data_IF_813645113991
#
_entry.id   IF_813645113991
#
_cell.length_a   1.000
_cell.length_b   1.000
_cell.length_c   1.000
_cell.angle_alpha   90.00
_cell.angle_beta   90.00
_cell.angle_gamma   90.00
#
_symmetry.space_group_name_H-M   'P 1'
#
loop_
_entity.id
_entity.type
_entity.pdbx_description
1 polymer ?
#
# COMPACT_ATOMS: atom_id res chain seq x y z
N UNK A 1 -5.34 7.87 -24.52
CA UNK A 1 -5.40 9.09 -24.39
C UNK A 1 -4.90 10.29 -25.17
N UNK A 2 -3.45 10.57 -24.33
CA UNK A 2 -2.05 11.40 -24.66
C UNK A 2 -2.20 12.40 -23.05
N UNK A 3 -2.64 12.07 -22.19
CA UNK A 3 -2.61 12.66 -20.83
C UNK A 3 -1.58 13.43 -20.53
N UNK A 4 -0.64 12.07 -20.45
CA UNK A 4 0.69 12.42 -20.29
C UNK A 4 1.61 13.24 -20.91
N UNK A 5 1.23 12.80 -22.39
CA UNK A 5 2.07 13.29 -23.43
C UNK A 5 1.39 15.11 -23.19
N UNK A 6 0.23 15.19 -23.27
CA UNK A 6 0.07 16.42 -22.79
C UNK A 6 0.67 17.59 -21.96
N UNK A 7 1.01 17.18 -20.73
CA UNK A 7 1.14 17.10 -19.42
C UNK A 7 2.70 18.14 -19.54
N UNK A 8 3.53 17.04 -20.45
CA UNK A 8 4.68 17.05 -20.66
C UNK A 8 5.33 17.64 -21.56
N UNK A 9 4.11 18.29 -22.23
CA UNK A 9 3.98 19.11 -23.72
C UNK A 9 3.72 20.58 -23.05
N UNK A 10 2.92 20.91 -21.88
CA UNK A 10 2.72 21.96 -21.08
C UNK A 10 4.05 22.35 -20.53
N UNK A 11 4.58 21.24 -19.46
CA UNK A 11 5.57 21.60 -18.93
C UNK A 11 7.29 22.05 -19.69
N UNK A 12 6.80 21.47 -20.88
CA UNK A 12 8.01 21.74 -21.76
C UNK A 12 7.94 23.22 -22.30
N UNK A 13 7.00 23.62 -22.94
CA UNK A 13 6.59 24.51 -23.22
C UNK A 13 6.63 26.04 -22.44
N UNK A 14 6.53 25.25 -21.09
CA UNK A 14 6.45 26.89 -19.51
C UNK A 14 7.81 27.03 -19.07
N UNK A 15 8.40 25.87 -19.52
CA UNK A 15 9.79 25.63 -18.69
C UNK A 15 10.69 26.90 -18.79
N UNK A 16 11.28 27.27 -17.80
CA UNK A 16 12.15 28.69 -17.73
C UNK A 16 11.25 29.99 -17.86
N UNK A 17 9.91 29.96 -18.04
CA UNK A 17 8.87 31.21 -18.33
C UNK A 17 8.22 31.19 -16.86
N UNK A 18 7.66 30.31 -16.28
CA UNK A 18 7.21 30.00 -14.74
C UNK A 18 7.41 28.98 -14.23
N UNK A 19 7.52 29.48 -12.64
CA UNK A 19 8.31 28.59 -11.59
C UNK A 19 6.69 27.19 -11.64
N UNK A 20 7.78 26.00 -11.76
CA UNK A 20 6.73 24.34 -11.74
C UNK A 20 6.84 23.89 -10.80
N UNK A 21 5.96 23.10 -10.23
CA UNK A 21 5.94 22.26 -9.28
C UNK A 21 4.92 21.20 -10.04
N UNK A 22 5.73 19.63 -10.15
CA UNK A 22 5.23 18.81 -10.64
C UNK A 22 4.66 17.87 -9.50
N UNK A 23 3.42 17.20 -9.29
CA UNK A 23 3.33 16.22 -8.12
C UNK A 23 3.03 14.57 -8.99
N UNK A 24 4.09 13.81 -9.06
CA UNK A 24 3.67 12.57 -10.05
C UNK A 24 3.93 11.26 -9.21
N UNK A 25 2.54 10.77 -8.71
CA UNK A 25 2.48 9.52 -7.99
C UNK A 25 2.37 8.07 -8.36
N UNK A 26 3.10 8.03 -9.82
CA UNK A 26 3.46 7.12 -10.46
C UNK A 26 4.85 6.87 -11.08
N UNK A 27 5.53 8.16 -11.00
CA UNK A 27 7.32 7.87 -11.51
C UNK A 27 7.39 8.22 -12.73
N UNK A 28 6.12 8.17 -13.85
CA UNK A 28 6.65 8.70 -15.13
C UNK A 28 7.01 9.88 -15.76
N UNK A 29 7.36 11.07 -14.71
CA UNK A 29 8.14 12.14 -15.23
C UNK A 29 9.74 11.93 -14.51
N UNK A 30 10.19 11.29 -13.58
CA UNK A 30 11.67 11.79 -13.49
C UNK A 30 12.56 12.14 -14.54
N UNK A 31 12.49 11.49 -15.98
CA UNK A 31 13.19 12.10 -16.69
C UNK A 31 12.87 13.59 -17.25
N UNK A 32 11.42 13.67 -17.31
CA UNK A 32 10.82 14.74 -17.60
C UNK A 32 11.67 16.32 -16.76
N UNK A 33 11.55 16.03 -15.47
CA UNK A 33 11.94 16.56 -14.03
C UNK A 33 13.50 17.14 -14.47
N UNK A 34 14.42 16.00 -14.70
CA UNK A 34 15.68 16.28 -14.86
C UNK A 34 15.84 16.75 -15.95
N UNK A 35 15.51 16.75 -17.13
CA UNK A 35 15.64 17.71 -18.34
C UNK A 35 14.91 18.95 -18.20
N UNK A 36 14.00 19.51 -17.46
CA UNK A 36 13.95 20.42 -17.12
C UNK A 36 14.15 21.52 -15.94
N UNK A 37 15.41 20.60 -15.14
CA UNK A 37 15.81 20.87 -14.04
C UNK A 37 14.74 21.28 -12.87
N UNK A 38 14.01 20.43 -12.64
CA UNK A 38 13.31 20.45 -11.28
C UNK A 38 14.15 19.87 -10.40
N UNK A 39 13.98 20.03 -9.03
CA UNK A 39 14.43 20.08 -7.89
C UNK A 39 13.41 18.37 -7.65
N UNK A 40 14.23 17.36 -7.94
CA UNK A 40 13.26 16.29 -7.13
C UNK A 40 13.42 15.99 -5.78
N UNK A 41 12.19 15.69 -5.37
CA UNK A 41 11.98 15.10 -3.85
C UNK A 41 11.14 14.07 -3.88
N UNK A 42 12.09 12.98 -2.92
CA UNK A 42 11.46 11.67 -2.99
C UNK A 42 10.89 11.78 -1.86
N UNK A 43 9.22 11.60 -2.30
CA UNK A 43 8.49 11.76 -1.10
C UNK A 43 8.76 10.84 -0.02
N UNK A 44 8.67 9.28 -0.13
CA UNK A 44 9.28 8.26 0.89
C UNK A 44 10.27 8.22 1.93
N UNK A 45 11.46 9.88 1.59
CA UNK A 45 12.23 10.45 2.22
C UNK A 45 11.54 11.04 3.43
N UNK A 46 10.51 11.55 3.07
CA UNK A 46 10.79 13.19 3.62
C UNK A 46 9.36 12.44 4.47
N UNK A 47 9.03 12.90 5.51
CA UNK A 47 7.74 13.37 6.49
C UNK A 47 6.93 14.47 5.86
N UNK A 48 6.03 14.26 6.65
CA UNK A 48 4.96 15.59 5.88
C UNK A 48 5.71 17.07 6.43
N UNK A 49 6.30 16.92 7.75
CA UNK A 49 6.76 18.06 8.21
C UNK A 49 7.52 18.66 6.92
N UNK A 50 8.25 17.72 7.04
CA UNK A 50 9.30 18.52 5.68
C UNK A 50 8.99 18.91 4.72
N UNK A 51 8.37 17.85 4.08
CA UNK A 51 7.80 18.26 2.91
C UNK A 51 6.67 19.46 3.13
N UNK A 52 6.44 19.69 4.10
CA UNK A 52 5.60 21.30 4.01
C UNK A 52 6.81 22.68 4.23
N UNK A 53 7.80 21.98 5.02
CA UNK A 53 8.81 23.13 4.77
C UNK A 53 9.64 23.26 3.63
N UNK A 54 9.72 21.99 2.94
CA UNK A 54 10.52 22.04 1.36
C UNK A 54 9.21 23.05 -0.11
N UNK A 55 8.13 22.53 0.70
CA UNK A 55 6.84 23.31 -0.07
C UNK A 55 7.29 25.07 0.12
N UNK A 56 7.46 25.48 1.70
CA UNK A 56 7.43 26.52 1.52
C UNK A 56 8.81 27.25 0.93
N UNK A 57 10.22 26.35 1.24
CA UNK A 57 11.09 26.99 0.79
C UNK A 57 11.40 27.01 -0.76
N UNK A 58 10.34 25.93 -1.30
CA UNK A 58 10.40 26.01 -3.08
C UNK A 58 9.48 27.19 -3.33
N UNK A 59 8.74 28.21 -2.94
CA UNK A 59 8.22 29.20 -2.93
C UNK A 59 8.87 30.19 -3.13
N UNK A 60 9.36 30.22 -1.79
CA UNK A 60 10.34 31.02 -1.36
C UNK A 60 11.86 31.97 -2.35
N UNK A 61 12.21 30.48 -2.65
CA UNK A 61 13.09 30.47 -3.53
C UNK A 61 13.10 30.67 -4.92
N UNK A 62 11.28 30.17 -5.14
CA UNK A 62 10.93 29.69 -6.90
C UNK A 62 11.92 28.78 -7.23
N UNK A 63 12.10 27.76 -6.42
CA UNK A 63 12.28 26.56 -6.62
C UNK A 63 11.58 25.68 -7.36
N UNK A 64 11.71 25.24 -8.79
CA UNK A 64 10.98 24.47 -9.48
C UNK A 64 11.06 22.83 -9.46
N UNK A 65 10.14 22.01 -8.93
CA UNK A 65 10.07 21.35 -7.57
C UNK A 65 9.29 19.22 -8.35
N UNK A 66 9.88 18.32 -8.77
CA UNK A 66 9.47 17.46 -8.80
C UNK A 66 9.08 16.74 -7.74
N UNK A 67 7.81 16.50 -7.06
CA UNK A 67 7.79 15.57 -5.65
C UNK A 67 7.05 14.32 -6.53
N UNK A 68 7.93 13.56 -6.10
CA UNK A 68 8.10 12.08 -6.65
C UNK A 68 7.47 11.17 -5.51
N UNK A 69 6.10 10.48 -5.75
CA UNK A 69 5.47 10.01 -4.94
C UNK A 69 4.99 8.21 -5.11
N UNK A 70 5.90 7.62 -5.60
CA UNK A 70 5.77 6.22 -7.06
C UNK A 70 6.22 5.14 -5.37
N UNK A 71 7.15 5.37 -4.83
CA UNK A 71 8.00 4.67 -3.69
C UNK A 71 6.73 4.55 -2.61
N UNK A 72 5.68 5.61 -2.19
CA UNK A 72 4.78 5.51 -1.21
C UNK A 72 3.36 4.81 -1.41
N UNK A 73 2.57 4.40 -0.31
CA UNK A 73 1.69 3.85 -0.22
C UNK A 73 0.10 4.60 -0.88
N UNK A 74 -1.04 4.72 -0.95
CA UNK A 74 -1.78 5.75 -1.57
C UNK A 74 -2.27 6.56 -0.45
N UNK A 75 -2.45 6.11 0.83
CA UNK A 75 -2.26 6.82 2.18
C UNK A 75 -1.61 8.03 2.45
N UNK A 76 -0.13 7.31 2.10
CA UNK A 76 0.98 8.17 2.69
C UNK A 76 0.96 9.42 1.57
N UNK A 77 0.88 8.80 0.50
CA UNK A 77 0.69 9.91 -0.94
C UNK A 77 -0.62 10.72 -0.50
N UNK A 78 -1.31 10.89 -0.21
CA UNK A 78 -2.49 11.86 0.26
C UNK A 78 -1.68 12.46 1.22
N UNK A 79 -1.04 12.26 2.33
CA UNK A 79 -0.52 12.82 3.16
C UNK A 79 0.10 13.72 2.97
N UNK A 80 1.67 13.51 2.21
CA UNK A 80 2.14 14.11 1.23
C UNK A 80 2.16 15.34 0.58
N UNK A 81 0.88 15.38 -0.27
CA UNK A 81 0.42 15.72 -1.02
C UNK A 81 -0.20 16.92 -0.30
N UNK A 82 -1.24 16.46 0.76
CA UNK A 82 -2.08 17.60 2.06
C UNK A 82 -1.14 18.30 2.24
N UNK A 83 0.12 17.75 2.86
CA UNK A 83 1.10 19.08 3.68
C UNK A 83 1.56 19.83 2.48
N UNK A 84 2.35 19.22 1.09
CA UNK A 84 3.00 20.15 0.39
C UNK A 84 2.24 21.55 -0.15
N UNK A 85 0.99 20.94 -0.75
CA UNK A 85 -0.38 21.92 -0.99
C UNK A 85 -0.33 22.80 0.09
N UNK A 86 -0.92 22.35 0.96
CA UNK A 86 -1.41 23.39 2.49
C UNK A 86 -0.23 24.71 2.42
N UNK A 87 0.86 23.85 2.14
CA UNK A 87 2.33 24.56 2.55
C UNK A 87 2.61 25.77 1.78
N UNK A 88 2.24 25.32 0.20
CA UNK A 88 2.28 26.28 -1.13
C UNK A 88 1.26 27.32 -0.69
N UNK A 89 0.13 27.07 -0.73
CA UNK A 89 -1.16 27.62 -0.44
C UNK A 89 -0.61 28.86 1.15
N UNK A 90 0.05 28.47 1.59
CA UNK A 90 -0.28 29.37 3.31
C UNK A 90 1.14 30.03 2.98
N UNK A 91 1.91 30.05 2.24
CA UNK A 91 2.82 30.95 2.51
C UNK A 91 2.48 32.60 2.31
N UNK A 92 3.25 33.44 2.99
CA UNK A 92 3.83 34.44 2.99
C UNK A 92 3.22 35.51 1.52
N UNK A 93 2.58 36.94 1.71
CA UNK A 93 2.07 37.56 0.46
C UNK A 93 3.32 37.66 0.01
N UNK A 94 4.34 38.26 -0.09
CA UNK A 94 5.34 38.60 -0.72
C UNK A 94 5.98 37.31 -1.80
N UNK A 95 5.69 36.13 -1.42
CA UNK A 95 6.08 34.89 -2.27
C UNK A 95 4.91 34.55 -2.56
N UNK A 96 3.86 35.36 -3.38
CA UNK A 96 2.89 35.03 -3.94
C UNK A 96 3.23 35.44 -5.60
N UNK A 97 3.95 34.70 -5.83
CA UNK A 97 4.52 35.00 -7.73
C UNK A 97 3.92 33.57 -7.87
N UNK A 98 3.55 33.75 -9.14
CA UNK A 98 3.09 32.71 -10.27
C UNK A 98 3.81 31.62 -10.53
N UNK A 99 3.32 30.56 -10.04
CA UNK A 99 3.69 28.76 -10.10
C UNK A 99 2.72 28.07 -10.30
N UNK A 100 3.04 27.32 -11.59
CA UNK A 100 2.26 26.38 -12.08
C UNK A 100 2.39 24.96 -11.65
N UNK A 101 1.20 24.74 -10.64
CA UNK A 101 1.04 22.98 -10.17
C UNK A 101 0.53 22.12 -10.46
N UNK A 102 1.68 21.03 -11.50
CA UNK A 102 0.93 20.16 -12.53
C UNK A 102 0.20 19.02 -11.15
N UNK A 103 -0.70 18.35 -11.46
CA UNK A 103 -0.89 17.01 -10.26
C UNK A 103 -1.40 15.72 -11.59
N UNK A 104 -0.20 14.78 -11.32
CA UNK A 104 -0.60 13.84 -12.31
C UNK A 104 -1.50 12.79 -11.57
N UNK A 105 -2.46 12.12 -12.29
CA UNK A 105 -3.47 11.36 -11.84
C UNK A 105 -4.24 11.88 -10.05
N UNK A 106 -4.64 13.36 -10.50
CA UNK A 106 -5.65 13.92 -9.57
C UNK A 106 -6.50 13.19 -8.70
N UNK A 107 -7.59 11.92 -9.60
CA UNK A 107 -8.44 11.52 -8.74
C UNK A 107 -7.98 10.18 -8.07
N UNK A 108 -6.28 10.35 -7.88
CA UNK A 108 -5.96 9.44 -6.76
C UNK A 108 -5.80 10.37 -5.23
N UNK A 109 -5.63 11.59 -5.67
CA UNK A 109 -5.96 12.55 -4.48
C UNK A 109 -7.01 12.84 -3.93
N UNK A 110 -8.33 13.02 -4.74
CA UNK A 110 -9.40 13.48 -4.76
C UNK A 110 -10.91 12.60 -5.03
N UNK A 111 -10.67 11.22 -4.54
CA UNK A 111 -11.75 10.24 -5.14
C UNK A 111 -13.13 10.84 -5.23
N UNK A 112 -14.17 10.60 -5.74
CA UNK A 112 -15.25 10.72 -5.99
C UNK A 112 -15.76 9.09 -6.02
N UNK A 113 -16.86 9.02 -5.00
CA UNK A 113 -17.25 7.95 -4.21
C UNK A 113 -16.49 6.90 -3.05
N UNK A 114 -16.88 6.30 -2.54
CA UNK A 114 -16.59 5.21 -1.64
C UNK A 114 -17.70 4.78 -0.64
N UNK A 115 -17.70 3.41 -0.27
CA UNK A 115 -18.72 2.94 0.49
C UNK A 115 -18.18 2.46 1.94
N UNK A 116 -17.14 3.97 2.47
CA UNK A 116 -17.01 3.81 3.78
C UNK A 116 -16.84 5.50 3.93
N UNK A 117 -16.89 5.86 5.67
CA UNK A 117 -16.46 7.20 5.88
C UNK A 117 -15.32 7.43 5.69
N UNK A 118 -15.30 8.70 4.64
CA UNK A 118 -13.80 9.15 4.05
C UNK A 118 -12.58 9.61 5.27
N UNK A 119 -12.10 8.71 4.53
CA UNK A 119 -10.83 8.96 6.26
C UNK A 119 -10.18 10.41 6.18
N UNK A 120 -10.16 10.68 7.43
CA UNK A 120 -9.51 12.32 7.84
C UNK A 120 -8.54 12.20 6.59
N UNK A 121 -7.35 12.07 6.54
CA UNK A 121 -6.59 11.65 5.08
C UNK A 121 -7.27 11.99 4.08
N UNK A 122 -7.73 11.61 3.46
CA UNK A 122 -8.50 11.53 1.87
C UNK A 122 -9.67 13.22 2.04
N UNK A 123 -10.26 13.20 3.52
CA UNK A 123 -10.89 14.45 3.47
C UNK A 123 -10.02 15.27 3.21
N UNK A 124 -8.75 15.24 4.26
CA UNK A 124 -7.87 16.55 4.46
C UNK A 124 -6.95 16.67 2.69
N UNK A 125 -6.78 16.00 1.83
CA UNK A 125 -6.21 15.71 0.52
C UNK A 125 -7.26 16.63 -0.71
N UNK A 126 -8.74 16.05 -0.49
CA UNK A 126 -9.36 16.45 -1.32
C UNK A 126 -9.63 18.22 -0.95
N UNK A 127 -9.50 18.48 0.16
CA UNK A 127 -9.65 20.11 0.77
C UNK A 127 -8.22 20.76 0.45
N UNK A 128 -7.08 19.68 -0.14
CA UNK A 128 -6.48 20.53 -0.35
C UNK A 128 -6.03 20.56 -1.81
N UNK A 129 -6.73 19.85 -2.67
CA UNK A 129 -6.74 20.41 -4.28
C UNK A 129 -7.57 20.81 -4.34
N UNK A 130 -8.96 21.39 -3.47
CA UNK A 130 -9.93 22.47 -3.46
C UNK A 130 -9.40 23.57 -3.60
N UNK A 131 -8.79 23.90 -2.66
CA UNK A 131 -7.80 25.06 -2.24
C UNK A 131 -6.57 25.65 -2.98
N UNK A 132 -6.41 24.51 -3.66
CA UNK A 132 -5.11 24.73 -4.37
C UNK A 132 -5.98 25.57 -6.03
N UNK A 133 -7.51 24.87 -6.43
CA UNK A 133 -7.98 25.33 -7.62
C UNK A 133 -8.90 26.60 -6.96
N UNK A 134 -9.26 26.65 -5.93
CA UNK A 134 -10.40 27.71 -5.60
C UNK A 134 -9.21 29.09 -5.30
N UNK A 135 -9.03 29.06 -3.54
CA UNK A 135 -8.00 30.08 -3.89
C UNK A 135 -6.54 30.36 -3.98
N UNK A 136 -5.90 29.18 -4.46
CA UNK A 136 -4.56 29.01 -5.09
C UNK A 136 -4.05 29.97 -6.13
N UNK A 137 -5.41 30.56 -7.40
CA UNK A 137 -4.97 31.65 -8.05
C UNK A 137 -4.70 32.90 -7.64
N UNK A 138 -5.71 33.36 -6.26
CA UNK A 138 -5.50 34.91 -5.72
C UNK A 138 -3.88 34.58 -4.83
N UNK A 139 -3.36 33.59 -5.29
CA UNK A 139 -1.88 33.04 -4.42
C UNK A 139 -0.54 33.29 -5.27
N UNK A 140 -0.92 33.27 -6.63
CA UNK A 140 -0.40 32.89 -8.02
C UNK A 140 -0.15 31.46 -8.24
N UNK A 141 -1.12 30.79 -7.87
CA UNK A 141 -0.90 29.14 -7.61
C UNK A 141 -1.96 29.03 -9.05
N UNK A 142 -1.44 28.47 -10.01
CA UNK A 142 -2.07 27.61 -11.33
C UNK A 142 -2.35 26.14 -11.22
N UNK A 143 -3.48 25.79 -10.69
CA UNK A 143 -3.65 24.22 -10.93
C UNK A 143 -3.44 23.52 -12.11
N UNK A 144 -2.94 22.66 -12.31
CA UNK A 144 -3.37 21.78 -14.04
C UNK A 144 -3.41 20.50 -13.18
N UNK A 145 -4.93 19.98 -13.41
CA UNK A 145 -5.05 18.67 -12.87
C UNK A 145 -5.05 17.49 -13.89
N UNK A 146 -4.20 16.41 -13.97
CA UNK A 146 -4.10 15.74 -15.16
C UNK A 146 -5.05 14.41 -14.39
N UNK A 147 -5.48 13.72 -15.07
CA UNK A 147 -6.53 12.32 -15.27
C UNK A 147 -6.98 11.78 -16.25
N UNK A 148 -6.84 10.35 -16.10
CA UNK A 148 -7.28 9.19 -16.95
C UNK A 148 -9.34 8.92 -16.63
N UNK A 149 -9.30 9.31 -15.47
CA UNK A 149 -10.75 8.90 -14.99
C UNK A 149 -11.76 10.27 -14.39
N UNK A 150 -12.05 10.80 -15.24
CA UNK A 150 -12.69 12.25 -14.18
C UNK A 150 -13.98 12.38 -13.62
N UNK A 151 -14.38 11.04 -14.22
CA UNK A 151 -15.93 10.65 -13.19
C UNK A 151 -15.59 10.11 -11.67
N UNK A 152 -14.22 9.65 -11.77
CA UNK A 152 -13.84 9.60 -10.15
C UNK A 152 -13.26 10.82 -9.31
N UNK A 153 -13.32 11.85 -10.28
CA UNK A 153 -12.19 13.18 -9.20
C UNK A 153 -13.80 13.78 -8.83
N UNK A 154 -13.28 14.42 -7.49
CA UNK A 154 -14.42 14.78 -6.50
C UNK A 154 -14.66 16.24 -7.30
N UNK A 155 -15.83 16.71 -7.31
CA UNK A 155 -17.04 17.41 -7.92
C UNK A 155 -16.27 19.03 -7.45
N UNK A 156 -16.24 19.06 -5.97
CA UNK A 156 -15.61 20.34 -5.28
C UNK A 156 -14.32 20.76 -6.48
N UNK A 157 -13.50 19.79 -7.10
CA UNK A 157 -11.72 20.02 -7.22
C UNK A 157 -12.12 20.59 -8.69
N UNK A 158 -13.00 19.92 -9.39
CA UNK A 158 -13.64 19.90 -10.76
C UNK A 158 -14.12 21.84 -10.29
N UNK A 159 -14.96 21.94 -9.23
CA UNK A 159 -16.10 23.38 -10.13
C UNK A 159 -15.36 24.77 -10.79
N UNK A 160 -14.07 24.74 -9.97
CA UNK A 160 -13.49 25.96 -9.76
C UNK A 160 -12.64 25.61 -11.38
N UNK A 161 -12.76 24.89 -12.35
CA UNK A 161 -11.82 24.64 -13.48
C UNK A 161 -12.25 25.46 -14.45
N UNK A 162 -11.54 25.97 -15.16
CA UNK A 162 -12.36 27.31 -16.43
C UNK A 162 -11.35 26.73 -17.54
N UNK A 163 -11.00 25.74 -17.84
CA UNK A 163 -10.16 24.91 -19.02
C UNK A 163 -10.11 23.64 -18.83
N UNK A 164 -10.91 22.80 -20.01
CA UNK A 164 -10.98 21.87 -20.05
C UNK A 164 -10.14 21.06 -21.22
N UNK A 165 -9.59 20.18 -21.14
CA UNK A 165 -9.06 19.48 -22.91
C UNK A 165 -9.31 17.80 -22.46
N UNK A 166 -10.28 17.42 -22.71
CA UNK A 166 -10.89 15.75 -23.28
C UNK A 166 -10.63 15.06 -24.07
N UNK A 167 -9.33 14.68 -24.15
CA UNK A 167 -9.43 13.05 -24.60
C UNK A 167 -10.08 12.05 -24.98
N UNK A 168 -9.97 11.03 -25.89
CA UNK A 168 -10.80 9.79 -26.60
C UNK A 168 -11.00 9.66 -24.97
N UNK A 169 -12.10 9.08 -24.77
CA UNK A 169 -12.61 8.49 -23.42
C UNK A 169 -13.52 6.84 -23.61
N UNK A 170 -14.12 5.93 -23.15
CA UNK A 170 -14.90 5.23 -23.87
C UNK A 170 -15.99 4.62 -22.45
N UNK A 171 -15.22 5.14 -21.50
CA UNK A 171 -16.38 4.59 -20.44
C UNK A 171 -17.61 5.51 -20.19
N UNK A 172 -18.51 5.40 -20.20
CA UNK A 172 -19.73 5.73 -20.40
C UNK A 172 -19.69 7.12 -19.21
N UNK A 173 -19.64 6.54 -17.96
CA UNK A 173 -19.38 7.82 -16.77
C UNK A 173 -18.95 8.92 -17.50
N UNK A 174 -17.32 8.78 -17.43
CA UNK A 174 -16.67 9.19 -18.06
C UNK A 174 -16.70 10.31 -19.23
N UNK A 175 -17.43 9.91 -20.10
CA UNK A 175 -17.46 10.45 -21.37
C UNK A 175 -18.90 11.45 -21.03
N UNK A 176 -20.22 11.11 -20.01
CA UNK A 176 -21.45 11.88 -19.45
C UNK A 176 -20.43 13.13 -18.92
N UNK A 177 -19.75 12.60 -17.57
CA UNK A 177 -19.02 13.91 -17.48
C UNK A 177 -18.33 14.60 -17.76
N UNK A 178 -17.53 14.27 -18.89
CA UNK A 178 -16.65 14.85 -19.86
C UNK A 178 -18.19 15.89 -20.91
N UNK A 179 -19.21 15.31 -20.97
CA UNK A 179 -19.69 16.34 -22.11
C UNK A 179 -20.55 17.05 -21.23
N UNK A 180 -20.72 17.14 -19.69
CA UNK A 180 -21.22 18.87 -18.88
C UNK A 180 -20.27 19.49 -18.73
N UNK A 181 -19.13 19.03 -18.44
CA UNK A 181 -17.44 19.77 -18.68
C UNK A 181 -17.47 20.42 -19.65
N UNK A 182 -17.89 20.18 -21.07
CA UNK A 182 -17.29 20.67 -22.07
C UNK A 182 -18.45 21.52 -22.72
N UNK A 183 -19.64 21.19 -22.09
CA UNK A 183 -20.91 21.79 -22.68
C UNK A 183 -21.64 21.28 -24.13
N UNK A 184 -20.98 19.92 -24.54
CA UNK A 184 -21.40 19.26 -25.00
C UNK A 184 -22.83 18.44 -24.99
N UNK A 185 -23.78 18.37 -25.79
CA UNK A 185 -24.99 17.38 -25.41
C UNK A 185 -24.37 15.96 -25.18
N UNK A 186 -25.08 14.88 -24.00
CA UNK A 186 -24.53 13.59 -24.23
C UNK A 186 -24.18 12.83 -25.38
N UNK A 187 -25.27 13.01 -26.50
CA UNK A 187 -25.10 12.24 -27.29
C UNK A 187 -24.38 11.87 -28.46
N UNK A 188 -23.72 13.52 -28.52
CA UNK A 188 -22.55 13.69 -29.50
C UNK A 188 -21.44 13.62 -28.51
N UNK A 189 -21.75 13.91 -27.47
CA UNK A 189 -20.33 13.11 -26.97
C UNK A 189 -20.19 11.89 -26.63
N UNK A 190 -20.95 11.04 -26.66
CA UNK A 190 -20.95 9.50 -26.80
C UNK A 190 -20.71 8.74 -28.32
N UNK A 191 -21.04 9.75 -29.53
CA UNK A 191 -20.43 9.50 -30.83
C UNK A 191 -19.19 9.92 -31.50
N UNK A 192 -18.71 10.81 -30.21
CA UNK A 192 -17.21 11.64 -30.80
C UNK A 192 -16.31 11.54 -29.94
N UNK A 193 -17.16 11.51 -28.58
CA UNK A 193 -15.01 11.21 -27.78
C UNK A 193 -14.43 9.70 -28.13
N UNK A 194 -15.11 8.62 -27.94
CA UNK A 194 -14.44 7.29 -28.34
C UNK A 194 -13.63 7.51 -29.75
N UNK A 195 -14.26 8.07 -30.48
CA UNK A 195 -13.38 8.55 -32.12
C UNK A 195 -12.79 9.28 -32.08
N UNK A 196 -11.84 10.05 -31.06
CA UNK A 196 -11.04 10.57 -30.90
C UNK A 196 -9.37 10.08 -31.10
N UNK A 197 -8.85 10.71 -32.00
CA UNK A 197 -7.47 9.93 -31.93
C UNK A 197 -6.29 10.42 -30.52
N UNK A 198 -5.41 9.69 -30.10
CA UNK A 198 -4.45 9.57 -28.91
C UNK A 198 -3.87 11.06 -29.19
N UNK A 199 -4.00 11.77 -28.27
CA UNK A 199 -3.36 12.90 -28.57
C UNK A 199 -3.93 14.13 -28.73
N UNK A 200 -5.68 14.02 -29.60
CA UNK A 200 -6.85 15.06 -30.23
C UNK A 200 -7.47 15.13 -28.70
N UNK A 201 -7.06 16.40 -28.61
CA UNK A 201 -8.42 16.96 -27.37
C UNK A 201 -9.69 17.51 -27.90
N UNK A 202 -10.72 17.52 -27.51
CA UNK A 202 -11.65 18.83 -26.97
C UNK A 202 -11.68 19.78 -26.31
N UNK A 203 -11.10 20.67 -26.92
CA UNK A 203 -11.08 21.85 -25.91
C UNK A 203 -11.56 23.17 -25.63
N UNK A 204 -12.06 23.61 -24.65
CA UNK A 204 -13.00 24.42 -23.92
C UNK A 204 -12.29 25.49 -22.68
N UNK A 205 -12.39 26.83 -22.57
CA UNK A 205 -12.43 27.92 -21.65
C UNK A 205 -11.60 28.68 -22.24
N UNK A 206 -11.00 30.20 -21.47
CA UNK A 206 -10.96 30.95 -21.73
C UNK A 206 -8.98 31.13 -22.26
N UNK A 207 -8.34 29.81 -22.07
CA UNK A 207 -6.96 29.73 -22.50
C UNK A 207 -7.04 29.11 -23.71
N UNK A 208 -8.40 28.71 -24.57
CA UNK A 208 -8.88 28.08 -25.72
C UNK A 208 -9.62 29.00 -26.39
N UNK A 209 -10.69 28.42 -26.70
CA UNK A 209 -11.87 29.00 -27.19
C UNK A 209 -13.01 29.02 -26.33
N UNK A 210 -14.01 30.21 -26.53
CA UNK A 210 -15.35 29.95 -25.62
C UNK A 210 -16.05 29.18 -26.13
N UNK A 211 -16.25 28.57 -27.24
CA UNK A 211 -17.21 27.36 -27.64
C UNK A 211 -16.08 25.90 -27.84
N UNK A 212 -16.40 25.03 -27.67
CA UNK A 212 -15.45 23.81 -27.97
C UNK A 212 -14.35 23.02 -29.03
N UNK A 213 -13.41 23.53 -29.05
CA UNK A 213 -12.95 23.05 -30.05
C UNK A 213 -11.73 22.14 -30.36
N UNK A 214 -11.51 21.44 -31.53
CA UNK A 214 -10.73 20.05 -31.43
C UNK A 214 -9.49 20.62 -31.86
N UNK A 215 -8.22 19.98 -31.59
CA UNK A 215 -6.75 19.95 -31.50
C UNK A 215 -6.21 18.80 -30.83
N UNK A 216 -4.72 18.86 -32.15
CA UNK A 216 -3.97 17.90 -31.75
C UNK A 216 -2.65 18.67 -30.89
N UNK A 217 -1.97 18.05 -30.08
CA UNK A 217 -1.24 18.26 -29.05
C UNK A 217 0.06 18.52 -30.21
N UNK A 218 0.94 19.24 -30.13
CA UNK A 218 2.16 18.87 -30.57
C UNK A 218 3.13 17.83 -30.16
N UNK A 219 4.26 17.47 -30.37
CA UNK A 219 5.26 17.00 -30.26
C UNK A 219 5.69 17.41 -28.87
N UNK A 220 6.32 16.43 -28.33
CA UNK A 220 7.48 16.84 -26.73
C UNK A 220 8.74 16.15 -27.61
N UNK A 221 9.87 17.22 -26.43
CA UNK A 221 11.27 17.03 -26.94
C UNK A 221 11.97 15.87 -26.34
N UNK A 222 11.70 15.82 -24.94
CA UNK A 222 12.40 14.65 -24.27
C UNK A 222 11.44 13.33 -24.24
N UNK A 223 11.99 12.03 -23.19
CA UNK A 223 11.85 11.25 -24.39
C UNK A 223 10.22 10.62 -22.93
N UNK A 224 9.52 9.90 -23.44
CA UNK A 224 8.20 9.49 -22.78
C UNK A 224 8.26 7.84 -22.11
N UNK A 225 8.39 7.44 -21.28
CA UNK A 225 8.46 5.86 -20.30
C UNK A 225 7.04 5.26 -20.62
N UNK A 226 6.32 5.97 -20.03
CA UNK A 226 4.68 5.50 -20.81
C UNK A 226 4.08 5.09 -21.81
N UNK A 227 5.38 5.41 -22.92
CA UNK A 227 5.08 4.66 -24.32
C UNK A 227 4.55 3.19 -24.30
N UNK A 228 3.50 2.99 -25.13
CA UNK A 228 2.78 1.43 -24.32
C UNK A 228 4.00 0.68 -25.11
N UNK A 229 4.23 -0.49 -24.22
CA UNK A 229 5.54 -1.13 -24.01
C UNK A 229 5.08 -2.35 -25.32
N UNK A 230 6.13 -2.02 -25.82
CA UNK A 230 6.51 -3.24 -27.51
C UNK A 230 5.87 -4.62 -26.97
N UNK A 231 4.67 -5.19 -27.24
CA UNK A 231 4.51 -6.53 -26.69
C UNK A 231 5.62 -7.31 -27.42
N UNK A 232 6.28 -8.04 -26.37
CA UNK A 232 7.18 -8.97 -27.44
C UNK A 232 6.65 -9.95 -26.50
N UNK A 233 6.57 -11.23 -27.42
CA UNK A 233 6.70 -12.86 -26.56
C UNK A 233 7.98 -13.15 -25.38
N UNK A 234 7.77 -13.44 -24.40
CA UNK A 234 9.17 -13.66 -23.46
C UNK A 234 9.68 -14.71 -24.22
N UNK A 235 10.79 -14.27 -24.46
CA UNK A 235 11.93 -15.43 -25.05
C UNK A 235 12.50 -15.79 -24.06
N UNK A 236 11.74 -17.54 -23.34
CA UNK A 236 12.29 -18.04 -22.46
C UNK A 236 12.01 -19.23 -22.74
N UNK A 237 12.90 -20.16 -22.60
CA UNK A 237 12.44 -21.44 -22.38
C UNK A 237 12.31 -22.05 -21.08
N UNK A 238 10.96 -23.16 -21.07
CA UNK A 238 10.62 -23.54 -20.19
C UNK A 238 11.35 -24.53 -19.02
N UNK A 239 12.69 -24.90 -19.03
CA UNK A 239 13.87 -25.34 -18.33
C UNK A 239 14.13 -24.22 -17.23
N UNK A 240 14.90 -22.95 -18.39
CA UNK A 240 15.47 -21.95 -17.71
C UNK A 240 14.41 -20.81 -17.36
N UNK A 241 13.19 -20.79 -17.84
CA UNK A 241 11.86 -20.84 -16.63
C UNK A 241 11.74 -21.40 -15.38
N UNK A 242 11.88 -22.74 -15.34
CA UNK A 242 11.89 -23.57 -13.85
C UNK A 242 12.80 -22.86 -13.32
N UNK A 243 14.18 -22.80 -13.58
CA UNK A 243 15.35 -22.51 -12.78
C UNK A 243 15.17 -21.16 -12.04
N UNK A 244 14.75 -20.14 -13.10
CA UNK A 244 14.63 -18.55 -12.77
C UNK A 244 13.87 -18.77 -11.52
N UNK A 245 12.20 -19.29 -11.73
CA UNK A 245 11.67 -19.14 -10.76
C UNK A 245 11.82 -19.96 -9.77
N UNK A 246 12.88 -20.96 -9.52
CA UNK A 246 13.57 -21.53 -8.45
C UNK A 246 12.34 -22.98 -7.93
N UNK A 247 11.45 -23.31 -8.95
CA UNK A 247 10.61 -24.23 -8.57
C UNK A 247 10.26 -24.74 -7.52
N UNK A 248 11.29 -25.71 -7.76
CA UNK A 248 11.72 -26.70 -6.77
C UNK A 248 11.78 -26.77 -5.47
N UNK A 249 12.59 -25.02 -5.03
CA UNK A 249 12.28 -24.46 -3.88
C UNK A 249 11.27 -24.08 -3.26
N UNK A 250 10.34 -23.31 -4.23
CA UNK A 250 9.30 -23.24 -3.84
C UNK A 250 8.02 -23.99 -3.74
N UNK A 251 8.11 -25.52 -4.70
CA UNK A 251 7.47 -26.32 -4.20
C UNK A 251 7.57 -26.71 -2.81
N UNK A 252 9.18 -27.02 -2.08
CA UNK A 252 9.64 -27.31 -1.34
C UNK A 252 8.77 -26.63 0.14
N UNK A 253 8.75 -25.12 -0.16
CA UNK A 253 8.14 -24.15 0.94
C UNK A 253 6.87 -24.57 1.37
N UNK A 254 6.34 -24.64 -0.10
CA UNK A 254 4.71 -24.62 0.26
C UNK A 254 4.01 -26.11 0.55
N UNK A 255 5.30 -27.16 0.39
CA UNK A 255 5.34 -28.37 1.17
C UNK A 255 5.21 -28.82 2.78
N UNK A 256 6.38 -27.68 3.28
CA UNK A 256 6.61 -27.17 4.46
C UNK A 256 5.70 -27.06 5.44
N UNK A 257 5.22 -25.34 4.52
CA UNK A 257 3.95 -24.95 4.89
C UNK A 257 2.67 -25.83 5.32
N UNK A 258 1.97 -26.64 4.50
CA UNK A 258 0.87 -27.36 4.64
C UNK A 258 1.75 -28.50 5.51
N UNK A 259 2.33 -29.01 5.76
CA UNK A 259 2.72 -30.16 6.72
C UNK A 259 2.36 -29.42 8.34
N UNK A 260 2.76 -27.97 8.46
CA UNK A 260 2.75 -27.11 9.35
C UNK A 260 0.90 -27.05 10.01
N UNK A 261 0.40 -26.60 8.52
CA UNK A 261 -0.99 -26.32 8.54
C UNK A 261 -1.88 -27.80 9.17
N UNK A 262 -1.51 -28.77 8.29
CA UNK A 262 -1.76 -30.18 8.59
C UNK A 262 -2.02 -30.30 10.21
N UNK A 263 -0.68 -30.36 10.44
CA UNK A 263 -0.55 -30.55 12.17
C UNK A 263 -1.22 -29.87 13.10
N UNK A 264 -1.46 -28.01 12.47
CA UNK A 264 -2.44 -27.12 13.41
C UNK A 264 -4.07 -27.46 13.06
N UNK A 265 -4.41 -28.52 11.82
CA UNK A 265 -5.52 -28.59 11.86
C UNK A 265 -5.75 -30.02 12.90
N UNK A 266 -5.38 -30.62 13.18
CA UNK A 266 -5.52 -31.43 13.66
C UNK A 266 -6.40 -31.70 15.34
N UNK A 267 -7.48 -31.99 15.91
CA UNK A 267 -8.64 -31.73 16.92
C UNK A 267 -7.51 -31.92 17.86
N UNK A 268 -7.90 -30.72 18.77
CA UNK A 268 -6.77 -29.97 19.92
C UNK A 268 -6.61 -31.66 20.62
N UNK A 269 -7.30 -32.47 20.87
CA UNK A 269 -7.53 -33.69 21.73
C UNK A 269 -6.08 -34.78 21.04
N UNK A 270 -6.14 -35.42 19.89
CA UNK A 270 -5.15 -35.54 18.99
C UNK A 270 -3.65 -35.13 19.31
N UNK A 271 -3.94 -33.89 18.87
CA UNK A 271 -2.16 -33.44 19.09
C UNK A 271 -1.78 -33.53 20.47
N UNK A 272 -2.32 -33.57 21.78
CA UNK A 272 -1.96 -33.64 22.88
C UNK A 272 -1.60 -35.00 23.10
N UNK A 273 -2.51 -35.69 22.57
CA UNK A 273 -2.01 -37.43 22.59
C UNK A 273 -0.31 -37.57 22.02
N UNK A 274 -0.49 -37.44 20.62
CA UNK A 274 0.58 -37.53 20.20
C UNK A 274 1.91 -37.06 20.58
N UNK A 275 1.90 -35.93 21.45
CA UNK A 275 2.87 -35.02 21.65
C UNK A 275 3.20 -35.64 23.20
N UNK A 276 2.38 -36.00 23.71
CA UNK A 276 2.58 -37.48 24.96
C UNK A 276 3.31 -38.39 24.67
N UNK A 277 3.00 -39.05 23.87
CA UNK A 277 3.77 -40.14 22.67
C UNK A 277 4.95 -40.37 22.37
N UNK A 278 4.83 -38.56 21.70
CA UNK A 278 6.46 -38.93 21.06
C UNK A 278 7.53 -37.93 22.48
N UNK A 279 6.98 -37.71 23.29
CA UNK A 279 7.79 -37.16 24.30
C UNK A 279 9.00 -37.89 25.01
N UNK A 280 10.21 -37.95 25.21
CA UNK A 280 11.06 -38.85 25.15
C UNK A 280 11.33 -39.29 26.79
N UNK A 281 10.31 -38.91 27.59
CA UNK A 281 10.27 -38.90 28.90
C UNK A 281 8.74 -40.08 28.91
N UNK A 282 8.08 -40.61 27.93
CA UNK A 282 7.24 -40.83 27.59
C UNK A 282 6.83 -42.73 28.47
N UNK A 283 8.04 -43.26 27.53
CA UNK A 283 8.10 -44.69 28.54
C UNK A 283 8.74 -44.55 29.87
N UNK A 284 9.21 -43.34 30.58
CA UNK A 284 9.47 -43.53 32.31
C UNK A 284 8.08 -42.96 33.07
N UNK A 285 7.60 -42.31 32.36
CA UNK A 285 5.70 -41.40 32.62
C UNK A 285 5.33 -43.05 32.70
N UNK A 286 4.95 -43.52 32.13
CA UNK A 286 4.28 -44.68 32.04
C UNK A 286 4.91 -45.92 33.29
N UNK A 287 6.31 -45.89 32.99
CA UNK A 287 6.77 -47.11 34.67
C UNK A 287 6.68 -45.89 35.93
N UNK A 288 6.87 -44.61 36.01
CA UNK A 288 6.68 -44.24 37.04
C UNK A 288 4.87 -44.42 37.67
N UNK A 289 4.01 -43.78 36.46
CA UNK A 289 2.62 -44.09 36.77
C UNK A 289 2.34 -45.64 37.79
N UNK A 290 2.66 -46.77 36.11
CA UNK A 290 2.47 -47.99 37.20
C UNK A 290 3.48 -48.56 38.23
N UNK A 291 4.27 -47.53 38.94
CA UNK A 291 4.80 -47.89 40.32
C UNK A 291 3.96 -46.81 41.09
N UNK A 292 3.43 -45.92 41.10
CA UNK A 292 2.92 -44.68 41.89
C UNK A 292 1.35 -45.77 42.16
N UNK A 293 0.73 -46.30 40.55
CA UNK A 293 -0.50 -46.88 40.99
C UNK A 293 -0.76 -48.62 41.61
N UNK A 294 0.75 -48.78 41.91
CA UNK A 294 0.64 -49.90 43.22
C UNK A 294 0.22 -49.87 44.59
N UNK A 295 0.78 -48.12 44.89
CA UNK A 295 1.05 -47.94 46.24
C UNK A 295 -0.24 -46.39 46.08
N UNK A 296 -1.42 -46.68 45.41
CA UNK A 296 -2.48 -45.37 45.48
C UNK A 296 -3.42 -45.98 47.06
N UNK A 297 -3.59 -45.17 47.79
CA UNK A 297 -3.43 -43.93 47.55
C UNK A 297 -2.32 -42.80 48.28
N UNK A 298 -1.59 -43.95 49.23
CA UNK A 298 -0.55 -43.09 50.21
C UNK A 298 0.73 -42.63 49.04
N UNK A 299 0.80 -42.70 48.28
CA UNK A 299 2.09 -42.30 47.23
C UNK A 299 3.32 -42.98 47.02
N UNK A 300 4.59 -42.45 46.71
CA UNK A 300 6.08 -42.53 46.83
C UNK A 300 6.67 -41.09 46.93
N UNK A 301 7.89 -41.42 47.71
CA UNK A 301 8.64 -40.62 47.69
C UNK A 301 9.95 -40.40 46.17
N UNK A 302 9.76 -39.29 45.51
CA UNK A 302 10.58 -39.26 43.98
C UNK A 302 11.90 -40.00 44.60
N UNK A 303 12.31 -40.31 45.26
CA UNK A 303 13.83 -40.61 45.55
C UNK A 303 14.06 -41.90 45.29
N UNK A 304 12.83 -42.58 46.14
CA UNK A 304 12.41 -44.19 46.48
C UNK A 304 11.79 -44.39 44.72
N UNK A 305 11.03 -43.71 44.16
CA UNK A 305 10.67 -43.96 42.83
C UNK A 305 12.18 -44.04 42.12
N UNK A 306 13.19 -43.49 41.80
CA UNK A 306 14.55 -43.03 41.61
C UNK A 306 15.30 -44.83 41.39
N UNK A 307 15.05 -45.10 42.62
CA UNK A 307 15.82 -46.07 43.33
C UNK A 307 14.97 -47.81 42.56
N UNK A 308 14.08 -48.14 42.49
CA UNK A 308 12.69 -48.91 42.64
C UNK A 308 12.78 -48.88 40.68
N UNK A 309 12.53 -47.81 40.27
CA UNK A 309 12.64 -48.09 38.78
C UNK A 309 14.26 -48.44 37.86
N UNK A 310 15.19 -48.15 38.74
CA UNK A 310 16.49 -47.81 38.24
C UNK A 310 16.92 -47.25 37.23
N UNK A 311 16.31 -45.87 37.43
CA UNK A 311 16.42 -45.07 36.78
C UNK A 311 17.31 -43.65 37.59
N UNK A 312 18.17 -42.54 37.06
CA UNK A 312 18.23 -41.12 37.35
C UNK A 312 17.34 -40.34 37.85
N UNK A 313 17.83 -39.43 38.88
CA UNK A 313 16.64 -38.55 39.29
C UNK A 313 16.23 -37.36 38.37
N UNK A 314 16.94 -37.17 36.87
CA UNK A 314 16.50 -36.83 35.63
C UNK A 314 15.66 -37.21 34.81
N UNK A 315 15.78 -37.93 34.78
CA UNK A 315 14.89 -39.22 33.83
C UNK A 315 12.98 -39.17 34.94
N UNK A 316 13.24 -39.64 36.20
CA UNK A 316 11.97 -39.27 37.45
C UNK A 316 11.45 -38.10 36.92
N UNK A 317 12.47 -37.12 37.18
CA UNK A 317 11.77 -35.43 37.11
C UNK A 317 11.53 -34.99 35.83
N UNK A 318 11.74 -35.73 34.70
CA UNK A 318 11.32 -35.45 33.50
C UNK A 318 10.13 -36.35 32.83
N UNK A 319 9.72 -37.54 33.63
CA UNK A 319 8.72 -38.58 33.63
C UNK A 319 7.26 -37.78 34.59
N UNK A 320 7.63 -37.05 36.02
CA UNK A 320 6.98 -36.41 36.90
C UNK A 320 6.26 -35.06 36.60
N UNK A 321 7.35 -34.50 35.91
CA UNK A 321 6.72 -33.18 34.93
C UNK A 321 5.56 -33.14 33.38
N UNK A 322 6.28 -34.90 32.65
CA UNK A 322 4.87 -34.97 32.05
C UNK A 322 3.72 -35.27 32.39
N UNK A 323 3.76 -36.31 33.46
CA UNK A 323 2.62 -36.27 33.99
C UNK A 323 1.91 -35.60 34.81
N UNK A 324 2.22 -34.39 35.48
CA UNK A 324 1.83 -33.07 36.06
C UNK A 324 1.15 -32.45 34.60
N UNK A 325 1.87 -32.01 33.78
CA UNK A 325 1.24 -31.37 32.50
C UNK A 325 -0.03 -31.76 32.25
N UNK A 326 -0.74 -33.24 32.13
CA UNK A 326 -1.92 -33.77 32.01
C UNK A 326 -2.81 -33.68 33.60
N UNK A 327 -2.20 -33.02 34.85
CA UNK A 327 -2.82 -33.39 35.33
C UNK A 327 -3.30 -34.70 36.88
N UNK A 328 -2.08 -35.19 36.19
CA UNK A 328 -2.52 -37.22 36.48
C UNK A 328 -1.89 -37.20 38.04
N UNK A 329 -0.55 -36.19 38.52
CA UNK A 329 -0.40 -36.57 39.87
C UNK A 329 -0.11 -35.46 40.75
N UNK A 330 -0.10 -35.24 42.16
CA UNK A 330 -0.17 -34.45 43.00
C UNK A 330 0.95 -34.68 43.70
N UNK A 331 1.61 -33.60 44.07
CA UNK A 331 2.95 -33.42 45.15
C UNK A 331 2.83 -32.84 46.36
N UNK A 332 3.71 -33.78 47.27
CA UNK A 332 3.23 -33.20 48.59
C UNK A 332 4.62 -32.97 49.46
N UNK A 333 4.89 -31.90 50.19
CA UNK A 333 6.27 -31.15 51.06
C UNK A 333 7.19 -31.11 50.12
N UNK A 334 8.04 -30.32 50.43
CA UNK A 334 8.98 -29.40 49.92
C UNK A 334 10.09 -30.42 49.91
N UNK A 335 11.05 -29.73 48.90
CA UNK A 335 12.57 -29.99 47.69
C UNK A 335 12.67 -31.17 47.14
N UNK A 336 13.40 -31.40 47.04
CA UNK A 336 13.91 -32.89 45.97
C UNK A 336 13.55 -34.43 45.99
N UNK A 337 13.36 -33.86 47.49
CA UNK A 337 12.38 -35.51 47.67
C UNK A 337 11.38 -35.79 48.14
N UNK A 338 10.58 -34.67 47.70
CA UNK A 338 8.80 -34.11 47.85
C UNK A 338 8.43 -35.67 47.49
N UNK A 339 7.25 -36.22 47.91
CA UNK A 339 6.34 -37.10 47.85
C UNK A 339 5.33 -36.98 46.57
N UNK A 340 4.69 -38.06 45.54
CA UNK A 340 3.79 -37.82 44.49
C UNK A 340 3.02 -38.78 44.60
N UNK A 341 1.64 -38.54 44.40
CA UNK A 341 0.39 -39.71 44.57
C UNK A 341 0.30 -39.37 42.91
N UNK A 342 -0.85 -40.42 43.06
CA UNK A 342 -2.16 -40.03 41.82
C UNK A 342 -2.94 -39.60 42.14
N UNK A 343 -3.31 -38.34 41.40
CA UNK A 343 -4.40 -37.22 41.55
C UNK A 343 -5.90 -38.01 41.86
N UNK A 344 -6.44 -37.47 42.84
CA UNK A 344 -7.78 -37.65 43.04
C UNK A 344 -8.98 -38.37 41.96
N UNK A 345 -8.94 -37.73 41.58
CA UNK A 345 -9.64 -37.61 39.43
C UNK A 345 -9.33 -38.86 38.99
N UNK A 346 -8.15 -39.24 39.15
CA UNK A 346 -7.48 -40.49 38.72
C UNK A 346 -7.59 -41.61 38.81
N UNK A 347 -8.06 -42.42 40.34
CA UNK A 347 -8.27 -42.88 41.11
C UNK A 347 -9.57 -44.08 40.94
N UNK A 348 -9.56 -44.58 39.26
CA UNK A 348 -10.37 -45.47 39.14
C UNK A 348 -10.02 -47.26 39.99
#
# INVERSE_FOLDING_TARGET
>A
AGKSWTLRRLLEQTAGRIQQILIDPEGDFAELGEALGLLRLEGHRLDGATLATAASRAREHRASVLLDLSELDREDQMKAVTAFLSALIAAPREHWLPCLVAIDEAHLFAPFGGFTEATSVRRAAIAALTDLMSRGRKRGLAGVLATQRLARLHKSVVSDVLNFMVGMNTLDLDIRRAAETIGWDARRAFDRLPMLEPGTFVMVGPAFSQSPCVAKVGPVATPHRGATPDVCAPVIDRDAASRLLDLDSLLADSAADQSILAERAEPVGLRQVRAFIRDPAFADAGRVWGALARVAPDGARIVDLGRTLNRTAEQITAALELLDRFGTVEFSGDGPGRAVRIGKGMRQ
#
